data_IF_410197326065
#
_entry.id   IF_410197326065
#
_cell.length_a   1.000
_cell.length_b   1.000
_cell.length_c   1.000
_cell.angle_alpha   90.00
_cell.angle_beta   90.00
_cell.angle_gamma   90.00
#
_symmetry.space_group_name_H-M   'P 1'
#
loop_
_entity.id
_entity.type
_entity.pdbx_description
1 polymer ?
#
# COMPACT_ATOMS: atom_id res chain seq x y z
N UNK A 1 -10.55 -22.74 26.03
CA UNK A 1 -10.19 -21.65 25.49
C UNK A 1 -8.74 -20.86 26.48
N UNK A 2 -8.95 -21.04 27.65
CA UNK A 2 -7.55 -20.80 28.65
C UNK A 2 -6.77 -21.11 28.80
N UNK A 3 -6.83 -22.71 28.47
CA UNK A 3 -5.62 -23.90 28.65
C UNK A 3 -4.61 -23.56 27.36
N UNK A 4 -4.99 -22.92 26.29
CA UNK A 4 -4.68 -22.85 24.95
C UNK A 4 -3.66 -21.41 25.57
N UNK A 5 -4.29 -20.77 25.69
CA UNK A 5 -3.40 -19.09 26.24
C UNK A 5 -2.45 -19.60 27.38
N UNK A 6 -2.41 -20.43 27.89
CA UNK A 6 -1.04 -20.81 29.26
C UNK A 6 0.30 -21.30 28.67
N UNK A 7 -0.53 -21.69 27.54
CA UNK A 7 0.71 -23.10 27.29
C UNK A 7 1.38 -22.39 25.92
N UNK A 8 0.76 -21.26 24.85
CA UNK A 8 0.54 -20.53 24.04
C UNK A 8 1.64 -19.40 24.35
N UNK A 9 1.86 -18.99 25.49
CA UNK A 9 2.35 -17.42 25.75
C UNK A 9 4.10 -17.51 25.53
N UNK A 10 4.53 -18.81 26.56
CA UNK A 10 5.86 -19.55 26.70
C UNK A 10 6.51 -19.51 25.04
N UNK A 11 5.95 -20.33 24.13
CA UNK A 11 6.21 -20.68 22.62
C UNK A 11 5.90 -19.55 21.76
N UNK A 12 4.83 -18.44 22.16
CA UNK A 12 4.38 -17.53 21.13
C UNK A 12 5.96 -16.45 21.41
N UNK A 13 6.01 -16.09 22.88
CA UNK A 13 7.41 -15.38 22.82
C UNK A 13 8.82 -15.76 22.66
N UNK A 14 8.99 -17.38 22.83
CA UNK A 14 10.03 -17.89 21.75
C UNK A 14 10.04 -17.70 20.34
N UNK A 15 9.05 -18.05 19.96
CA UNK A 15 8.95 -17.73 18.34
C UNK A 15 9.30 -16.30 17.55
N UNK A 16 8.46 -15.39 18.60
CA UNK A 16 8.71 -13.48 18.64
C UNK A 16 10.28 -13.38 18.11
N UNK A 17 10.81 -14.22 18.69
CA UNK A 17 12.38 -13.89 18.11
C UNK A 17 13.24 -14.22 16.98
N UNK A 18 12.23 -14.83 16.48
CA UNK A 18 13.13 -15.52 15.14
C UNK A 18 12.69 -15.54 13.82
N UNK A 19 11.30 -15.36 13.68
CA UNK A 19 11.07 -15.16 12.75
C UNK A 19 9.27 -14.82 12.36
N UNK A 20 8.41 -13.09 12.78
CA UNK A 20 7.41 -13.20 13.22
C UNK A 20 6.88 -12.11 11.64
N UNK A 21 6.86 -12.66 10.53
CA UNK A 21 6.66 -12.00 9.73
C UNK A 21 5.08 -12.17 9.35
N UNK A 22 4.23 -11.14 8.68
CA UNK A 22 2.31 -11.43 8.39
C UNK A 22 2.57 -13.05 7.18
N UNK A 23 3.43 -13.05 6.54
CA UNK A 23 3.70 -13.57 5.80
C UNK A 23 4.24 -15.14 6.21
N UNK A 24 4.93 -15.19 7.19
CA UNK A 24 5.22 -16.81 7.63
C UNK A 24 3.78 -17.06 8.79
N UNK A 25 3.30 -16.05 9.34
CA UNK A 25 1.99 -16.38 10.16
C UNK A 25 1.22 -17.62 9.17
N UNK A 26 1.04 -16.43 8.29
CA UNK A 26 -0.18 -16.89 7.00
C UNK A 26 -0.19 -18.18 6.20
N UNK A 27 1.57 -18.48 5.98
CA UNK A 27 1.97 -19.31 5.73
C UNK A 27 1.40 -20.57 6.47
N UNK A 28 1.93 -20.41 7.79
CA UNK A 28 1.47 -21.61 8.97
C UNK A 28 -0.44 -21.87 9.17
N UNK A 29 -1.20 -21.06 9.03
CA UNK A 29 -2.33 -21.24 8.76
C UNK A 29 -2.81 -21.73 7.61
N UNK A 30 -2.18 -21.83 6.29
CA UNK A 30 -2.50 -22.25 5.47
C UNK A 30 -2.31 -23.75 4.87
N UNK A 31 -1.36 -24.39 6.38
CA UNK A 31 -0.67 -25.78 6.20
C UNK A 31 -1.38 -26.18 7.08
N UNK A 32 -2.64 -25.75 7.98
CA UNK A 32 -2.99 -26.79 8.26
C UNK A 32 -4.61 -26.99 7.96
N UNK A 33 -4.74 -26.61 6.87
CA UNK A 33 -6.63 -26.48 6.43
C UNK A 33 -6.03 -27.18 4.72
N UNK A 34 -7.01 -27.86 4.37
CA UNK A 34 -7.17 -28.67 3.08
C UNK A 34 -7.08 -27.44 1.73
N UNK A 35 -7.12 -27.59 0.83
CA UNK A 35 -7.38 -26.64 -0.39
C UNK A 35 -8.68 -26.47 -0.90
N UNK A 36 -9.72 -27.27 -0.38
CA UNK A 36 -10.84 -27.11 -0.59
C UNK A 36 -11.71 -26.92 0.39
N UNK A 37 -11.47 -26.62 1.42
CA UNK A 37 -11.98 -26.36 2.85
C UNK A 37 -13.00 -25.30 3.09
N UNK A 38 -12.17 -24.65 2.16
CA UNK A 38 -13.34 -23.27 1.93
C UNK A 38 -13.26 -22.49 0.50
N UNK A 39 -14.01 -21.33 0.37
CA UNK A 39 -14.52 -20.94 -1.20
C UNK A 39 -13.06 -19.59 -0.81
N UNK A 40 -13.34 -19.30 0.22
CA UNK A 40 -12.71 -18.06 0.14
C UNK A 40 -11.51 -17.58 1.04
N UNK A 41 -10.75 -16.96 1.44
CA UNK A 41 -9.97 -16.20 2.23
C UNK A 41 -9.94 -14.71 2.46
N UNK A 42 -10.02 -14.31 3.88
CA UNK A 42 -10.34 -12.74 3.96
C UNK A 42 -9.57 -12.45 4.78
N UNK A 43 -8.57 -11.25 4.74
CA UNK A 43 -7.27 -10.66 5.69
C UNK A 43 -7.68 -9.29 6.26
N UNK A 44 -7.99 -9.15 7.10
CA UNK A 44 -8.21 -7.96 8.11
C UNK A 44 -6.77 -8.13 9.19
N UNK A 45 -6.47 -6.51 9.66
CA UNK A 45 -5.83 -6.41 10.74
C UNK A 45 -6.91 -6.20 11.64
N UNK A 46 -6.61 -6.74 12.99
CA UNK A 46 -7.09 -6.90 14.05
C UNK A 46 -7.33 -5.56 14.73
N UNK A 47 -7.52 -4.78 14.00
CA UNK A 47 -7.86 -2.68 13.74
C UNK A 47 -9.06 -2.32 13.41
N UNK A 48 -8.87 -3.34 12.47
CA UNK A 48 -9.92 -2.86 11.10
C UNK A 48 -11.23 -3.07 11.63
N UNK A 49 -12.03 -2.18 11.30
CA UNK A 49 -13.89 -2.12 11.58
C UNK A 49 -14.07 -2.43 9.68
N UNK A 50 -15.16 -3.43 9.64
CA UNK A 50 -15.79 -3.35 7.91
C UNK A 50 -17.11 -3.02 8.48
N UNK A 51 -17.63 -2.70 7.25
CA UNK A 51 -19.13 -2.41 6.73
C UNK A 51 -20.04 -3.87 7.25
N UNK A 52 -21.37 -3.48 8.04
CA UNK A 52 -21.88 -5.12 8.23
C UNK A 52 -22.41 -6.24 6.79
N UNK A 53 -22.41 -5.33 5.55
CA UNK A 53 -23.09 -6.26 4.51
C UNK A 53 -21.29 -6.58 3.89
N UNK A 54 -20.19 -6.88 4.56
CA UNK A 54 -18.72 -6.81 3.99
C UNK A 54 -18.52 -8.12 3.44
N UNK A 55 -19.69 -9.35 3.80
CA UNK A 55 -18.96 -10.40 3.76
C UNK A 55 -20.12 -10.97 2.66
N UNK A 56 -21.48 -10.41 2.76
CA UNK A 56 -21.83 -10.47 1.69
C UNK A 56 -21.81 -9.41 0.21
N UNK A 57 -20.78 -8.76 0.24
CA UNK A 57 -20.57 -8.00 -1.27
C UNK A 57 -19.45 -8.48 -1.24
N UNK A 58 -18.10 -9.39 -0.58
CA UNK A 58 -17.60 -10.06 -0.68
C UNK A 58 -17.79 -11.46 -1.75
N UNK A 59 -18.82 -12.23 -0.92
CA UNK A 59 -19.65 -13.59 -1.89
C UNK A 59 -19.76 -13.03 -2.99
N UNK A 60 -20.79 -11.92 -2.94
CA UNK A 60 -21.15 -11.60 -4.47
C UNK A 60 -20.34 -11.19 -5.80
N UNK A 61 -19.30 -10.83 -5.41
CA UNK A 61 -17.68 -10.17 -5.90
C UNK A 61 -17.26 -11.71 -6.22
N UNK A 62 -17.06 -12.75 -5.55
CA UNK A 62 -16.50 -14.11 -5.92
C UNK A 62 -17.59 -14.64 -6.76
N UNK A 63 -18.47 -15.24 -6.61
CA UNK A 63 -19.53 -15.50 -7.65
C UNK A 63 -19.55 -14.62 -8.94
N UNK A 64 -19.27 -13.73 -8.82
CA UNK A 64 -18.70 -12.66 -10.33
C UNK A 64 -17.43 -13.02 -11.14
N UNK A 65 -16.66 -14.14 -10.06
CA UNK A 65 -15.50 -14.49 -10.85
C UNK A 65 -14.36 -13.36 -10.68
N UNK A 66 -13.96 -12.82 -9.22
CA UNK A 66 -13.13 -12.29 -8.67
C UNK A 66 -12.18 -13.20 -7.83
N UNK A 67 -11.22 -13.71 -8.30
CA UNK A 67 -10.53 -14.61 -7.50
C UNK A 67 -9.69 -14.07 -6.58
N UNK A 68 -9.22 -12.57 -6.54
CA UNK A 68 -8.46 -11.60 -6.04
C UNK A 68 -9.12 -10.41 -5.73
N UNK A 69 -9.35 -9.62 -4.52
CA UNK A 69 -10.32 -8.36 -4.03
C UNK A 69 -9.85 -7.77 -3.15
N UNK A 70 -9.51 -6.53 -3.08
CA UNK A 70 -9.43 -5.24 -2.54
C UNK A 70 -10.33 -4.66 -2.41
N UNK A 71 -10.60 -4.74 -1.15
CA UNK A 71 -12.01 -3.50 -0.39
C UNK A 71 -10.77 -2.14 -0.03
N UNK A 72 -12.06 -1.37 -0.48
CA UNK A 72 -11.87 0.31 -0.11
C UNK A 72 -11.56 0.87 1.65
N UNK A 73 -10.05 0.89 1.65
CA UNK A 73 -9.60 1.53 2.93
C UNK A 73 -9.48 2.76 3.17
N UNK A 74 -10.19 2.83 3.93
CA UNK A 74 -11.20 4.79 5.17
C UNK A 74 -10.03 4.74 6.02
N UNK A 75 -9.84 6.21 6.23
CA UNK A 75 -9.24 6.32 7.75
C UNK A 75 -10.95 6.56 9.03
N UNK A 76 -10.45 5.98 10.21
CA UNK A 76 -11.53 6.41 10.79
C UNK A 76 -11.48 7.74 11.40
N UNK A 77 -10.23 7.83 11.97
CA UNK A 77 -10.12 9.29 13.07
C UNK A 77 -9.44 9.93 12.05
N UNK A 78 -10.15 11.11 12.26
CA UNK A 78 -10.22 12.50 11.46
C UNK A 78 -9.74 13.13 12.44
N UNK A 79 -8.96 13.19 13.81
CA UNK A 79 -8.87 14.15 14.99
C UNK A 79 -7.73 15.06 14.58
N UNK A 80 -6.89 14.56 13.83
CA UNK A 80 -5.51 15.39 13.82
C UNK A 80 -5.37 16.27 12.37
N UNK A 81 -4.35 17.04 12.50
CA UNK A 81 -4.49 17.78 11.13
C UNK A 81 -3.53 16.67 10.23
N UNK A 82 -2.67 15.64 10.72
CA UNK A 82 -1.37 14.69 10.46
C UNK A 82 -2.56 13.32 9.94
N UNK A 83 -3.48 13.09 10.42
CA UNK A 83 -4.56 11.83 10.41
C UNK A 83 -5.41 12.48 9.25
N UNK A 84 -5.95 13.50 9.04
CA UNK A 84 -6.72 14.03 7.79
C UNK A 84 -5.43 14.07 6.57
N UNK A 85 -4.52 14.31 6.52
CA UNK A 85 -3.86 15.14 5.64
C UNK A 85 -3.19 13.20 4.88
N UNK A 86 -2.78 12.53 6.12
CA UNK A 86 -2.67 10.69 5.78
C UNK A 86 -3.98 10.30 5.01
N UNK A 87 -5.08 10.65 5.79
CA UNK A 87 -6.63 9.77 4.89
C UNK A 87 -6.37 10.74 3.48
N UNK A 88 -6.40 11.97 3.67
CA UNK A 88 -6.40 11.85 2.15
C UNK A 88 -5.22 12.02 1.12
N UNK A 89 -4.43 11.27 1.28
CA UNK A 89 -3.18 10.82 1.35
C UNK A 89 -3.74 9.28 0.43
N UNK A 90 -4.38 8.74 1.35
CA UNK A 90 -5.00 7.41 1.11
C UNK A 90 -6.26 6.99 -0.14
N UNK A 91 -6.99 8.35 -0.15
CA UNK A 91 -8.25 8.29 -1.16
C UNK A 91 -7.49 9.18 -2.15
N UNK A 92 -6.13 9.63 -2.39
CA UNK A 92 -5.50 9.90 -3.48
C UNK A 92 -5.25 8.95 -4.03
N UNK A 93 -4.54 7.75 -3.13
CA UNK A 93 -4.06 6.45 -3.55
C UNK A 93 -4.96 5.36 -3.95
N UNK A 94 -6.00 5.76 -3.63
CA UNK A 94 -7.48 4.27 -3.36
C UNK A 94 -7.78 5.21 -5.16
N UNK A 95 -8.32 6.01 -5.63
CA UNK A 95 -9.18 6.93 -6.77
C UNK A 95 -7.65 6.59 -7.88
N UNK A 96 -6.29 6.55 -7.16
CA UNK A 96 -5.38 6.94 -9.08
C UNK A 96 -4.80 5.44 -8.98
N UNK A 97 -4.24 4.79 -8.03
CA UNK A 97 -3.38 3.45 -7.86
C UNK A 97 -4.71 1.92 -7.65
N UNK A 98 -5.31 1.89 -7.47
CA UNK A 98 -6.88 0.86 -7.31
C UNK A 98 -7.73 1.62 -8.27
N UNK A 99 -8.86 1.99 -8.15
CA UNK A 99 -10.45 2.15 -9.16
C UNK A 99 -9.39 2.94 -10.26
N UNK A 100 -9.00 3.78 -10.33
CA UNK A 100 -8.06 4.11 -12.15
C UNK A 100 -7.34 3.26 -12.62
N UNK A 101 -6.45 2.47 -12.09
CA UNK A 101 -6.20 1.16 -12.78
C UNK A 101 -7.40 0.23 -13.19
N UNK A 102 -7.87 -0.44 -12.30
CA UNK A 102 -9.06 -1.02 -12.75
C UNK A 102 -10.03 -0.54 -13.46
N UNK A 103 -10.17 0.95 -13.77
CA UNK A 103 -10.82 1.08 -14.94
C UNK A 103 -9.94 1.06 -16.29
N UNK A 104 -8.87 1.02 -16.17
CA UNK A 104 -7.95 0.48 -17.11
C UNK A 104 -7.58 -0.73 -17.27
N UNK A 105 -8.09 -1.61 -17.11
CA UNK A 105 -8.06 -2.77 -17.20
C UNK A 105 -6.66 -3.81 -16.58
N UNK A 106 -6.02 -2.55 -15.37
CA UNK A 106 -4.72 -3.13 -14.49
C UNK A 106 -5.13 -3.28 -13.42
N UNK A 107 -4.28 -4.55 -12.37
CA UNK A 107 -4.75 -4.98 -11.43
C UNK A 107 -4.63 -3.96 -10.33
N UNK A 108 -5.66 -3.87 -9.70
CA UNK A 108 -5.61 -2.69 -8.45
C UNK A 108 -4.63 -3.04 -7.13
N UNK A 109 -3.66 -2.15 -6.58
CA UNK A 109 -3.01 -2.54 -5.69
C UNK A 109 -3.10 -2.96 -4.10
N UNK A 110 -2.82 -3.81 -3.61
CA UNK A 110 -2.84 -4.45 -2.34
C UNK A 110 -2.26 -3.88 -1.16
N UNK A 111 -2.98 -3.55 -0.01
CA UNK A 111 -2.70 -3.08 1.15
C UNK A 111 -2.39 -3.40 2.20
N UNK A 112 -2.44 -4.97 2.68
CA UNK A 112 -2.14 -5.76 3.47
C UNK A 112 -3.06 -5.95 4.37
N UNK A 113 -4.58 -5.19 4.15
CA UNK A 113 -5.77 -5.33 4.90
C UNK A 113 -6.83 -5.00 3.72
N UNK A 114 -8.23 -5.96 3.71
CA UNK A 114 -8.87 -5.39 3.08
C UNK A 114 -9.19 -6.34 2.02
N UNK A 115 -8.57 -7.65 1.93
CA UNK A 115 -7.84 -7.84 0.61
C UNK A 115 -8.42 -9.53 1.08
N UNK A 116 -9.27 -10.16 0.02
CA UNK A 116 -10.00 -11.67 -0.37
C UNK A 116 -9.22 -12.55 -1.69
N UNK A 117 -9.06 -13.91 -1.18
CA UNK A 117 -8.81 -14.27 -2.12
C UNK A 117 -9.56 -15.36 -2.23
N UNK A 118 -9.48 -16.12 -3.48
CA UNK A 118 -9.85 -17.49 -4.13
C UNK A 118 -9.05 -18.40 -3.22
N UNK A 119 -9.74 -19.43 -2.10
CA UNK A 119 -9.28 -20.23 -1.37
C UNK A 119 -7.83 -21.37 -1.75
N UNK A 120 -8.46 -21.97 -2.73
CA UNK A 120 -7.81 -22.88 -3.50
C UNK A 120 -6.43 -22.00 -4.22
N UNK A 121 -6.79 -20.93 -4.79
CA UNK A 121 -5.42 -20.21 -5.60
C UNK A 121 -4.55 -19.66 -4.53
N UNK A 122 -5.09 -19.33 -3.30
CA UNK A 122 -4.29 -18.64 -2.46
C UNK A 122 -3.39 -19.64 -1.16
N UNK A 123 -3.97 -20.87 -1.29
CA UNK A 123 -3.64 -21.99 -0.66
C UNK A 123 -2.36 -22.37 -1.80
N UNK A 124 -2.26 -22.34 -3.11
CA UNK A 124 -1.43 -22.79 -4.17
C UNK A 124 -0.11 -21.88 -4.10
N UNK A 125 -0.24 -20.53 -3.67
CA UNK A 125 0.37 -19.45 -4.08
C UNK A 125 1.30 -18.95 -2.51
N UNK A 126 0.36 -19.48 -1.22
CA UNK A 126 0.72 -18.96 0.14
C UNK A 126 2.29 -19.61 0.19
N UNK A 127 2.76 -20.87 -0.15
CA UNK A 127 4.13 -21.46 0.48
C UNK A 127 5.69 -21.13 -0.47
N UNK A 128 5.11 -20.38 -1.39
CA UNK A 128 5.97 -19.47 -2.31
C UNK A 128 6.21 -18.15 -1.88
N UNK A 129 5.36 -17.42 -0.71
CA UNK A 129 5.11 -16.26 -0.63
C UNK A 129 6.80 -15.74 -0.31
N UNK A 130 7.55 -14.60 -0.51
CA UNK A 130 9.07 -14.35 -0.16
C UNK A 130 8.24 -13.05 0.66
N UNK A 131 9.47 -12.67 1.58
CA UNK A 131 9.20 -11.13 2.10
C UNK A 131 9.13 -10.90 3.39
N UNK A 132 8.69 -9.76 3.96
CA UNK A 132 7.95 -9.58 5.17
C UNK A 132 6.67 -8.82 5.42
N UNK A 133 6.26 -8.27 4.17
CA UNK A 133 5.06 -7.48 3.75
C UNK A 133 4.31 -8.48 2.96
N UNK A 134 3.07 -9.21 3.47
CA UNK A 134 2.00 -9.88 2.92
C UNK A 134 1.51 -9.29 1.51
N UNK A 135 1.19 -8.12 1.14
CA UNK A 135 0.23 -7.69 0.20
C UNK A 135 1.26 -7.57 -0.56
N UNK A 136 2.56 -6.98 -0.51
CA UNK A 136 3.25 -7.09 -1.60
C UNK A 136 3.74 -8.36 -2.53
N UNK A 137 3.99 -9.43 -1.20
CA UNK A 137 4.41 -10.72 -1.39
C UNK A 137 3.37 -11.49 -2.47
N UNK A 138 2.08 -11.08 -1.81
CA UNK A 138 0.75 -11.90 -2.64
C UNK A 138 0.72 -11.33 -4.01
N UNK A 139 0.87 -9.93 -4.06
CA UNK A 139 1.17 -8.98 -5.02
C UNK A 139 1.47 -8.98 -6.15
N UNK A 140 3.24 -9.51 -5.96
CA UNK A 140 4.03 -10.40 -6.69
C UNK A 140 3.32 -11.27 -7.69
N UNK A 141 2.91 -12.59 -6.45
CA UNK A 141 2.60 -13.89 -6.94
C UNK A 141 1.18 -13.71 -7.84
N UNK A 142 0.53 -13.14 -7.48
CA UNK A 142 -0.73 -12.61 -8.37
C UNK A 142 0.14 -12.19 -9.88
N UNK A 143 0.56 -11.58 -10.32
CA UNK A 143 1.16 -10.69 -11.06
C UNK A 143 1.68 -11.84 -11.74
N UNK A 144 2.45 -12.73 -11.55
CA UNK A 144 3.22 -13.88 -12.13
C UNK A 144 2.19 -14.97 -12.37
N UNK A 145 1.00 -15.15 -12.27
CA UNK A 145 0.42 -15.81 -12.45
C UNK A 145 -0.79 -15.37 -13.27
N UNK A 146 -0.27 -13.52 -13.70
CA UNK A 146 -1.86 -13.07 -14.33
C UNK A 146 -2.87 -13.34 -13.75
N UNK A 147 -3.21 -13.09 -12.58
CA UNK A 147 -4.62 -13.57 -11.79
C UNK A 147 -4.71 -11.70 -11.46
N UNK A 148 -5.82 -11.41 -12.17
CA UNK A 148 -6.17 -9.69 -12.24
C UNK A 148 -6.65 -9.61 -10.17
N UNK A 149 -6.33 -8.28 -9.69
CA UNK A 149 -6.70 -8.03 -8.39
C UNK A 149 -8.11 -6.97 -8.95
N UNK A 150 -9.24 -6.71 -8.89
CA UNK A 150 -10.18 -6.23 -7.90
C UNK A 150 -10.15 -5.40 -7.08
N UNK A 151 -10.93 -3.88 -7.32
CA UNK A 151 -11.13 -2.89 -6.44
C UNK A 151 -12.45 -2.53 -5.93
N UNK A 152 -12.63 -3.02 -5.21
CA UNK A 152 -13.96 -2.85 -4.63
C UNK A 152 -14.48 -1.85 -3.67
N UNK A 153 -14.82 -0.82 -4.78
CA UNK A 153 -15.35 0.54 -3.53
C UNK A 153 -16.14 0.44 -2.73
N UNK A 154 -17.05 -0.66 -2.63
CA UNK A 154 -18.49 -1.09 -1.45
C UNK A 154 -18.27 -1.43 -0.71
N UNK A 155 -17.19 -2.00 -0.37
CA UNK A 155 -16.23 -3.05 0.52
C UNK A 155 -15.71 -1.87 1.17
N UNK A 156 -16.08 -1.48 2.54
CA UNK A 156 -15.61 -0.19 3.44
C UNK A 156 -14.75 -0.82 4.73
N UNK A 157 -13.72 -0.80 4.65
CA UNK A 157 -12.81 -0.74 5.81
C UNK A 157 -12.51 0.01 6.11
N UNK A 158 -12.87 0.42 7.59
CA UNK A 158 -12.38 1.53 8.13
C UNK A 158 -10.84 0.98 9.09
N UNK A 159 -9.62 1.81 8.95
CA UNK A 159 -8.51 1.58 9.84
C UNK A 159 -8.04 2.93 10.53
N UNK A 160 -7.67 2.68 11.39
CA UNK A 160 -6.94 4.06 12.40
C UNK A 160 -5.48 4.48 12.12
N UNK A 161 -5.40 5.81 11.52
CA UNK A 161 -4.02 6.38 11.54
C UNK A 161 -3.41 6.66 12.62
N UNK A 162 -1.81 7.07 12.41
CA UNK A 162 -1.30 7.72 13.48
C UNK A 162 -1.48 9.08 13.93
N UNK A 163 -2.10 9.68 14.70
CA UNK A 163 -2.31 10.97 15.51
C UNK A 163 -1.08 11.75 14.95
N UNK A 164 0.62 11.30 15.11
CA UNK A 164 1.33 12.08 15.65
C UNK A 164 2.37 11.78 14.51
N UNK A 165 3.22 12.73 13.96
CA UNK A 165 3.99 13.06 12.88
C UNK A 165 5.17 12.49 13.00
N UNK A 166 5.39 11.91 14.34
CA UNK A 166 6.52 11.05 14.60
C UNK A 166 5.88 9.82 14.31
N UNK A 167 5.27 8.99 14.90
CA UNK A 167 4.20 7.75 14.52
C UNK A 167 4.02 7.73 12.95
N UNK A 168 3.56 8.61 12.33
CA UNK A 168 3.13 8.36 10.88
C UNK A 168 4.63 8.16 10.11
N UNK A 169 5.79 8.76 11.00
CA UNK A 169 7.52 8.89 10.29
C UNK A 169 7.92 7.74 10.04
N UNK A 170 7.34 6.60 11.18
CA UNK A 170 7.60 5.78 11.36
C UNK A 170 7.31 4.20 10.49
N UNK A 171 5.74 4.61 11.11
CA UNK A 171 4.78 3.67 9.52
C UNK A 171 5.37 4.08 8.33
N UNK A 172 5.60 4.83 7.79
CA UNK A 172 6.10 5.00 6.78
C UNK A 172 7.40 4.49 6.08
N UNK A 173 7.98 4.91 7.02
CA UNK A 173 9.56 4.24 6.96
C UNK A 173 9.68 2.48 6.60
N UNK A 174 8.91 1.90 7.77
CA UNK A 174 8.80 0.36 7.54
C UNK A 174 8.44 0.38 6.18
N UNK A 175 7.06 1.06 6.01
CA UNK A 175 6.15 0.45 4.44
C UNK A 175 7.13 1.25 3.53
N UNK A 176 7.57 1.70 3.68
CA UNK A 176 9.56 1.85 2.61
C UNK A 176 10.14 1.25 2.50
N UNK A 177 10.79 0.33 3.40
CA UNK A 177 11.80 -0.69 3.41
C UNK A 177 11.20 -1.53 3.20
N UNK A 178 9.78 -2.45 3.16
CA UNK A 178 9.30 -3.39 2.80
C UNK A 178 9.00 -2.90 1.15
N UNK A 179 8.49 -2.06 0.62
CA UNK A 179 8.36 -1.39 -0.71
C UNK A 179 9.92 -2.09 -1.54
N UNK A 180 10.73 -1.74 -0.79
CA UNK A 180 12.34 -1.28 -1.60
C UNK A 180 12.39 -3.16 -1.47
N UNK A 181 12.84 -3.79 -0.51
CA UNK A 181 12.69 -5.04 -0.72
C UNK A 181 12.16 -6.06 -2.12
N UNK A 182 10.94 -5.88 -1.64
CA UNK A 182 10.12 -6.21 -2.67
C UNK A 182 10.06 -5.81 -4.20
N UNK A 183 10.42 -4.92 -4.48
CA UNK A 183 10.78 -3.67 -5.86
C UNK A 183 12.38 -4.58 -6.21
N UNK A 184 13.07 -5.05 -5.28
CA UNK A 184 14.18 -5.44 -5.69
C UNK A 184 14.32 -7.07 -5.95
N UNK A 185 13.36 -7.63 -5.34
CA UNK A 185 13.25 -9.15 -5.60
C UNK A 185 12.27 -8.90 -6.81
N UNK A 186 11.58 -8.25 -7.09
CA UNK A 186 10.38 -8.25 -8.66
C UNK A 186 11.03 -7.74 -9.60
N UNK A 187 12.25 -6.58 -9.73
CA UNK A 187 12.75 -6.31 -10.68
C UNK A 187 13.83 -7.61 -11.47
N UNK A 188 14.12 -8.40 -10.70
CA UNK A 188 15.26 -9.36 -10.93
C UNK A 188 13.89 -10.24 -12.42
N UNK A 189 12.66 -10.33 -11.75
CA UNK A 189 11.91 -10.54 -13.21
C UNK A 189 11.50 -9.68 -14.14
N UNK A 190 11.69 -8.78 -14.52
CA UNK A 190 11.29 -7.70 -14.90
C UNK A 190 11.18 -8.07 -16.46
N UNK A 191 12.82 -8.31 -17.06
CA UNK A 191 13.27 -8.83 -18.46
C UNK A 191 12.18 -9.76 -18.85
N UNK A 192 11.97 -11.54 -18.21
CA UNK A 192 11.33 -12.22 -18.44
C UNK A 192 9.85 -12.00 -18.60
N UNK A 193 9.26 -11.27 -17.47
CA UNK A 193 7.67 -10.51 -17.40
C UNK A 193 7.25 -9.52 -19.29
N UNK A 194 8.54 -8.74 -19.33
CA UNK A 194 8.37 -7.68 -20.40
C UNK A 194 7.88 -8.53 -21.90
N UNK A 195 9.11 -9.88 -21.77
CA UNK A 195 9.62 -10.86 -23.31
C UNK A 195 8.29 -11.73 -22.94
N UNK A 196 7.06 -11.91 -22.00
CA UNK A 196 6.14 -12.68 -21.83
C UNK A 196 5.30 -11.67 -21.87
N UNK A 197 5.12 -10.28 -22.39
CA UNK A 197 4.43 -9.50 -22.82
C UNK A 197 3.24 -9.35 -21.16
N UNK A 198 3.66 -9.45 -20.06
CA UNK A 198 3.04 -9.63 -18.64
C UNK A 198 3.22 -7.54 -18.25
N UNK A 199 2.01 -6.77 -18.84
CA UNK A 199 2.22 -5.43 -18.91
C UNK A 199 1.65 -5.24 -17.37
N UNK A 200 0.84 -6.02 -16.66
CA UNK A 200 0.41 -5.06 -15.17
C UNK A 200 1.64 -5.56 -14.33
N UNK A 201 2.28 -6.48 -14.70
CA UNK A 201 3.26 -6.80 -13.37
C UNK A 201 4.71 -5.45 -14.12
N UNK A 202 4.39 -5.10 -15.56
CA UNK A 202 5.57 -3.76 -15.46
C UNK A 202 5.14 -3.06 -15.18
N UNK A 203 3.91 -2.64 -15.07
CA UNK A 203 3.73 -1.00 -14.71
C UNK A 203 3.05 -1.43 -13.42
N UNK A 204 2.98 -2.28 -12.45
CA UNK A 204 3.13 -2.56 -10.78
C UNK A 204 4.63 -2.03 -10.56
N UNK A 205 5.61 -2.93 -10.97
CA UNK A 205 7.14 -2.26 -10.97
C UNK A 205 7.18 -1.00 -11.18
N UNK A 206 6.78 -0.50 -12.06
CA UNK A 206 6.94 1.11 -12.62
C UNK A 206 6.37 1.65 -11.23
N UNK A 207 5.07 1.34 -10.87
CA UNK A 207 4.53 2.08 -9.90
C UNK A 207 5.43 1.77 -8.11
N UNK A 208 6.38 0.94 -8.21
CA UNK A 208 6.90 0.62 -6.79
C UNK A 208 8.18 1.28 -7.18
N UNK A 209 8.97 1.60 -8.28
CA UNK A 209 10.04 2.27 -8.81
C UNK A 209 9.70 4.07 -8.56
N UNK A 210 8.68 4.52 -8.71
CA UNK A 210 8.32 6.06 -8.18
C UNK A 210 8.32 6.64 -7.10
N UNK A 211 9.37 7.33 -6.68
CA UNK A 211 9.33 8.18 -6.14
C UNK A 211 8.08 8.29 -4.50
N UNK A 212 8.39 8.83 -3.79
CA UNK A 212 7.23 9.34 -2.77
C UNK A 212 6.63 10.39 -3.37
N UNK A 213 5.37 10.55 -3.77
CA UNK A 213 4.07 12.02 -4.26
C UNK A 213 5.30 13.01 -3.43
N UNK A 214 5.10 13.51 -1.96
CA UNK A 214 6.21 14.39 -1.31
C UNK A 214 7.59 14.77 -1.70
N UNK A 215 8.08 13.67 -2.02
CA UNK A 215 9.54 13.56 -2.99
C UNK A 215 9.76 14.24 -3.99
N UNK A 216 8.81 13.91 -4.65
CA UNK A 216 8.81 14.11 -6.58
C UNK A 216 7.90 15.41 -6.96
N UNK A 217 7.11 16.36 -5.63
CA UNK A 217 6.49 17.21 -5.38
C UNK A 217 8.08 18.38 -5.18
N UNK A 218 9.11 17.87 -4.21
CA UNK A 218 9.92 18.82 -4.19
C UNK A 218 11.14 18.46 -4.69
N UNK A 219 11.45 17.78 -5.53
CA UNK A 219 12.30 17.54 -6.50
C UNK A 219 11.57 18.78 -7.83
N UNK A 220 10.18 18.47 -8.00
CA UNK A 220 9.98 19.51 -9.08
C UNK A 220 9.64 20.52 -8.78
N UNK A 221 9.91 20.85 -7.33
CA UNK A 221 9.69 22.55 -7.06
C UNK A 221 10.83 23.24 -6.74
N UNK A 222 12.03 22.49 -6.46
CA UNK A 222 13.43 22.83 -6.28
C UNK A 222 13.51 22.79 -7.93
N UNK A 223 13.76 22.36 -8.74
CA UNK A 223 13.66 22.58 -9.86
C UNK A 223 13.55 23.21 -11.24
N UNK A 224 12.34 24.21 -10.56
CA UNK A 224 11.54 24.87 -10.89
C UNK A 224 12.09 26.18 -10.54
N UNK A 225 12.27 26.17 -8.95
CA UNK A 225 13.64 27.44 -8.73
C UNK A 225 14.73 27.57 -9.25
N UNK A 226 15.45 26.81 -9.72
CA UNK A 226 16.95 26.17 -9.99
C UNK A 226 16.70 26.74 -11.53
N UNK A 227 15.52 26.47 -12.34
CA UNK A 227 15.74 27.38 -13.38
C UNK A 227 15.21 28.65 -13.72
N UNK A 228 14.28 29.17 -12.66
CA UNK A 228 13.83 30.38 -12.59
C UNK A 228 15.47 31.26 -12.33
N UNK A 229 16.47 30.55 -12.30
CA UNK A 229 17.61 31.52 -11.82
C UNK A 229 18.72 31.14 -13.04
N UNK A 230 18.70 30.32 -13.98
CA UNK A 230 19.33 29.73 -14.66
C UNK A 230 18.81 30.09 -15.81
N UNK A 231 17.29 30.08 -16.82
CA UNK A 231 16.95 30.27 -17.62
C UNK A 231 15.59 29.94 -17.20
N UNK A 232 14.59 31.49 -17.80
CA UNK A 232 13.31 31.56 -17.23
C UNK A 232 12.69 30.75 -18.35
N UNK A 233 13.58 30.60 -19.25
CA UNK A 233 11.85 29.94 -20.76
C UNK A 233 11.88 28.00 -20.03
N UNK A 234 12.86 27.90 -19.60
CA UNK A 234 13.04 26.57 -19.23
C UNK A 234 12.36 26.45 -17.67
N UNK A 235 12.61 27.19 -17.10
CA UNK A 235 11.96 27.31 -15.81
C UNK A 235 9.99 26.86 -15.77
N UNK A 236 9.52 27.54 -17.09
CA UNK A 236 8.02 27.62 -17.52
C UNK A 236 7.64 25.88 -17.63
N UNK A 237 8.48 25.21 -18.45
CA UNK A 237 8.04 23.84 -18.16
C UNK A 237 7.64 23.43 -16.99
N UNK A 238 8.39 23.24 -16.02
CA UNK A 238 8.53 22.77 -14.59
C UNK A 238 7.08 23.47 -13.45
N UNK A 239 6.91 24.55 -13.46
CA UNK A 239 5.94 25.33 -13.08
C UNK A 239 4.84 24.51 -13.72
N UNK A 240 4.16 24.08 -14.75
CA UNK A 240 3.28 23.87 -15.76
C UNK A 240 2.85 22.26 -15.15
N UNK A 241 4.20 21.60 -15.07
CA UNK A 241 4.57 20.23 -14.58
C UNK A 241 3.88 19.91 -12.75
N UNK A 242 4.12 21.07 -12.37
CA UNK A 242 3.73 21.38 -11.00
C UNK A 242 2.33 21.21 -11.19
N UNK A 243 1.88 22.54 -11.78
CA UNK A 243 0.49 22.51 -11.56
C UNK A 243 -0.34 21.33 -12.18
N UNK A 244 0.01 21.01 -13.16
CA UNK A 244 -0.54 19.45 -13.49
C UNK A 244 -0.79 18.73 -12.33
N UNK A 245 0.81 18.38 -12.04
CA UNK A 245 0.44 17.18 -10.77
C UNK A 245 -0.92 18.22 -9.54
N UNK A 246 -0.86 19.47 -9.05
CA UNK A 246 -1.74 19.76 -8.10
C UNK A 246 -2.67 19.64 -8.60
N UNK A 247 -3.18 19.80 -9.50
CA UNK A 247 -4.77 19.52 -10.12
C UNK A 247 -5.20 17.86 -10.23
N UNK A 248 -4.45 17.47 -10.67
CA UNK A 248 -4.42 15.92 -10.77
C UNK A 248 -4.85 15.42 -9.25
N UNK A 249 -3.83 15.92 -8.51
CA UNK A 249 -4.19 15.23 -6.86
C UNK A 249 -5.41 16.44 -6.03
N UNK A 250 -5.82 17.62 -6.70
CA UNK A 250 -7.48 17.96 -6.40
C UNK A 250 -8.26 16.95 -6.89
N UNK A 251 -8.06 16.50 -8.17
CA UNK A 251 -9.40 15.69 -8.83
C UNK A 251 -9.35 14.53 -8.08
N UNK A 252 -8.31 13.91 -8.00
CA UNK A 252 -8.15 12.58 -7.02
C UNK A 252 -8.79 12.51 -5.56
N UNK A 253 -9.14 13.44 -5.20
CA UNK A 253 -9.97 14.36 -4.05
C UNK A 253 -11.52 13.88 -3.59
N UNK A 254 -11.60 12.69 -3.24
CA UNK A 254 -13.42 12.93 -3.84
C UNK A 254 -14.06 14.72 -2.72
N UNK A 255 -15.01 15.17 -3.30
CA UNK A 255 -15.52 16.30 -2.98
C UNK A 255 -16.05 16.39 -1.44
N UNK A 256 -16.58 15.22 -0.82
CA UNK A 256 -16.78 14.84 0.75
C UNK A 256 -15.27 15.22 1.62
N UNK A 257 -14.24 15.03 1.49
CA UNK A 257 -12.78 15.17 2.08
C UNK A 257 -12.89 16.86 1.37
N UNK A 258 -12.87 17.40 0.74
CA UNK A 258 -12.61 18.52 0.73
C UNK A 258 -13.43 19.89 2.04
N UNK A 259 -13.24 19.40 3.40
CA UNK A 259 -13.94 20.09 4.41
C UNK A 259 -13.33 21.01 5.24
N UNK A 260 -13.63 22.12 5.76
CA UNK A 260 -12.91 22.99 6.53
C UNK A 260 -11.38 22.60 7.20
N UNK A 261 -11.70 21.25 7.66
CA UNK A 261 -10.18 20.31 8.70
C UNK A 261 -9.38 20.21 7.51
N UNK A 262 -9.57 19.84 6.13
CA UNK A 262 -8.75 19.31 5.26
C UNK A 262 -8.48 20.85 4.89
N UNK A 263 -8.86 21.70 4.74
CA UNK A 263 -8.20 23.52 4.53
C UNK A 263 -7.12 23.73 5.62
N UNK A 264 -7.78 23.54 6.44
CA UNK A 264 -6.97 23.45 7.67
C UNK A 264 -5.82 22.85 8.00
N UNK A 265 -5.67 21.49 7.25
CA UNK A 265 -4.48 20.92 7.68
C UNK A 265 -3.61 20.78 6.63
N UNK A 266 -4.12 21.29 5.39
CA UNK A 266 -3.04 21.88 4.28
C UNK A 266 -1.93 23.02 4.99
N UNK A 267 -1.96 23.34 6.02
CA UNK A 267 -1.24 24.55 6.03
C UNK A 267 -0.05 23.38 6.93
N UNK A 268 -0.14 22.31 7.37
CA UNK A 268 0.79 21.60 7.93
C UNK A 268 1.53 20.64 6.95
N UNK A 269 0.98 20.65 5.87
CA UNK A 269 1.64 20.13 4.62
C UNK A 269 3.73 20.20 4.78
N UNK A 270 3.82 21.50 4.91
CA UNK A 270 5.57 21.52 5.11
C UNK A 270 5.95 20.38 6.23
N UNK A 271 5.63 20.44 7.23
CA UNK A 271 5.74 19.58 8.08
C UNK A 271 6.07 18.07 7.71
N UNK A 272 5.16 17.53 7.46
CA UNK A 272 4.78 16.12 6.54
C UNK A 272 5.92 15.72 5.60
N UNK A 273 6.33 16.75 4.71
CA UNK A 273 7.07 16.83 3.94
C UNK A 273 8.36 16.47 4.13
N UNK A 274 8.71 17.92 5.30
CA UNK A 274 9.58 17.37 5.99
C UNK A 274 10.07 16.18 6.01
N UNK A 275 9.22 15.54 6.97
CA UNK A 275 9.14 14.35 8.13
C UNK A 275 9.23 13.02 6.94
N UNK A 276 8.83 13.33 6.07
CA UNK A 276 9.24 12.37 4.49
C UNK A 276 9.98 12.56 4.06
N UNK A 277 10.71 13.04 4.18
CA UNK A 277 12.14 13.87 3.54
C UNK A 277 13.03 13.25 4.56
N UNK A 278 13.45 13.39 5.62
CA UNK A 278 14.19 12.93 7.02
C UNK A 278 13.96 11.66 6.67
N UNK A 279 12.63 11.30 6.43
CA UNK A 279 12.30 9.54 6.94
C UNK A 279 12.99 8.68 5.39
N UNK A 280 13.71 9.42 4.53
CA UNK A 280 14.37 8.88 3.54
C UNK A 280 15.35 8.85 3.43
N UNK A 281 16.44 9.86 4.03
CA UNK A 281 17.59 10.23 4.32
C UNK A 281 18.41 9.39 5.29
N UNK A 282 17.11 9.52 6.63
CA UNK A 282 17.76 8.83 7.55
C UNK A 282 17.51 7.46 7.35
N UNK A 283 17.34 6.66 6.53
CA UNK A 283 17.48 5.64 5.93
C UNK A 283 18.91 4.88 5.63
N UNK A 284 19.48 6.08 4.37
CA UNK A 284 21.15 6.01 3.60
C UNK A 284 21.87 5.90 4.39
N UNK A 285 22.14 7.01 5.79
CA UNK A 285 22.65 6.92 6.95
C UNK A 285 22.51 5.77 8.03
N UNK A 286 21.43 5.36 8.28
CA UNK A 286 21.78 3.75 8.85
C UNK A 286 21.98 2.35 8.06
N UNK A 287 22.30 2.43 6.89
CA UNK A 287 22.58 1.50 5.98
C UNK A 287 23.63 1.37 6.01
N UNK A 288 24.37 2.76 5.83
CA UNK A 288 26.26 2.85 6.14
C UNK A 288 26.39 2.35 7.40
N UNK A 289 26.01 2.49 8.44
CA UNK A 289 26.37 2.06 9.54
C UNK A 289 26.55 0.91 10.13
N UNK A 290 25.73 0.04 9.08
CA UNK A 290 25.18 -1.69 9.45
C UNK A 290 26.30 -2.28 8.34
N UNK A 291 27.38 -1.73 7.59
CA UNK A 291 28.51 -2.20 6.65
C UNK A 291 29.18 -2.09 6.79
N UNK A 292 29.62 -1.08 8.44
CA UNK A 292 30.69 -1.10 9.05
C UNK A 292 30.73 -2.13 10.30
#
# INVERSE_FOLDING_TARGET
>A
RDCLLSRGLGDVYKRQKEHCTKVYAIQQVMERYSPHEYDMIVVFNSDNRVVPNALHLLNNAYYSGCDSIQAHRMTENLTTSTAVLAAAGEEINNNIFRKGHTKLGFSSALLGSGMAFDFEMFHRISPTLEGSDLAKAVEIKLLEENIYTEYMQEIICYSKKQDSAQGYSRERQRWLSAQYNSTFLALRRLPLAFLQGKWDYCNKLFQWLLPSRFLLIACITIAAVIFTILDWTLSFKWYILLLLIIITFLMALPEGEINKRFKHAVWALPILIFASIFSHFGRIFRSTKKNK
#
